data_IF_034959575942
#
_entry.id   IF_034959575942
#
_cell.length_a   1.000
_cell.length_b   1.000
_cell.length_c   1.000
_cell.angle_alpha   90.00
_cell.angle_beta   90.00
_cell.angle_gamma   90.00
#
_symmetry.space_group_name_H-M   'P 1'
#
loop_
_entity.id
_entity.type
_entity.pdbx_description
1 polymer ?
#
# COMPACT_ATOMS: atom_id res chain seq x y z
N UNK A 1 -81.02 14.89 11.95
CA UNK A 1 -79.68 15.18 11.09
C UNK A 1 -78.54 15.88 12.11
N UNK A 2 -78.40 15.11 13.24
CA UNK A 2 -76.61 14.57 13.07
C UNK A 2 -75.61 15.10 12.47
N UNK A 3 -75.02 15.58 13.20
CA UNK A 3 -73.46 15.52 13.07
C UNK A 3 -72.95 17.08 12.70
N UNK A 4 -71.68 17.88 13.20
CA UNK A 4 -70.94 17.37 14.83
C UNK A 4 -69.92 18.40 14.35
N UNK A 5 -70.09 19.57 15.93
CA UNK A 5 -68.98 19.82 16.13
C UNK A 5 -67.75 19.86 16.16
N UNK A 6 -66.51 20.12 15.49
CA UNK A 6 -64.96 19.61 15.60
C UNK A 6 -64.33 20.80 15.92
N UNK A 7 -64.20 20.86 17.31
CA UNK A 7 -62.86 21.17 17.78
C UNK A 7 -62.02 20.69 17.16
N UNK A 8 -60.89 21.63 16.65
CA UNK A 8 -58.93 21.06 16.09
C UNK A 8 -58.72 21.75 15.73
N UNK A 9 -57.38 22.29 16.60
CA UNK A 9 -56.13 21.78 17.45
C UNK A 9 -54.87 22.80 16.75
N UNK A 10 -54.48 23.41 18.32
CA UNK A 10 -53.22 24.05 18.38
C UNK A 10 -52.18 23.32 17.95
N UNK A 11 -51.59 23.21 16.77
CA UNK A 11 -50.35 22.33 16.95
C UNK A 11 -49.42 23.40 16.48
N UNK A 12 -48.48 23.30 17.29
CA UNK A 12 -47.56 24.21 17.36
C UNK A 12 -46.50 22.96 17.10
N UNK A 13 -45.75 22.84 15.77
CA UNK A 13 -44.58 22.25 15.86
C UNK A 13 -43.37 23.30 15.85
N UNK A 14 -42.49 22.89 16.84
CA UNK A 14 -40.81 23.30 16.87
C UNK A 14 -40.52 23.52 15.17
N UNK A 15 -39.77 24.47 14.83
CA UNK A 15 -38.91 23.83 13.69
C UNK A 15 -37.92 23.58 14.37
N UNK A 16 -37.94 22.71 14.49
CA UNK A 16 -36.36 21.40 14.66
C UNK A 16 -35.34 21.83 13.49
N UNK A 17 -34.53 22.88 13.54
CA UNK A 17 -32.83 23.27 12.92
C UNK A 17 -32.12 21.71 12.98
N UNK A 18 -32.32 20.79 11.97
CA UNK A 18 -31.64 20.11 11.87
C UNK A 18 -30.43 20.54 11.28
N UNK A 19 -29.32 21.40 11.57
CA UNK A 19 -28.17 21.64 11.03
C UNK A 19 -27.73 20.22 10.74
N UNK A 20 -27.54 19.44 9.82
CA UNK A 20 -26.55 18.37 9.57
C UNK A 20 -25.36 19.06 9.81
N UNK A 21 -24.44 19.48 10.53
CA UNK A 21 -23.36 19.50 10.39
C UNK A 21 -22.78 18.04 9.48
N UNK A 22 -22.09 18.36 8.54
CA UNK A 22 -21.17 17.41 7.75
C UNK A 22 -20.12 17.23 8.76
N UNK A 23 -19.99 16.45 9.71
CA UNK A 23 -19.05 16.20 10.66
C UNK A 23 -18.32 15.75 9.62
N UNK A 24 -16.80 16.73 8.79
CA UNK A 24 -16.25 15.98 8.18
C UNK A 24 -15.38 14.67 8.71
N UNK A 25 -16.09 13.24 8.93
CA UNK A 25 -15.13 12.43 8.94
C UNK A 25 -13.98 12.12 8.44
N UNK A 26 -13.03 12.89 9.01
CA UNK A 26 -11.34 12.34 8.98
C UNK A 26 -11.20 11.27 9.28
N UNK A 27 -11.48 10.03 8.23
CA UNK A 27 -11.41 8.87 8.16
C UNK A 27 -9.72 9.07 8.27
N UNK A 28 -9.32 8.35 9.40
CA UNK A 28 -8.09 8.36 9.83
C UNK A 28 -7.31 7.50 8.35
N UNK A 29 -6.53 8.86 7.78
CA UNK A 29 -5.69 8.11 6.37
C UNK A 29 -4.44 8.06 7.46
N UNK A 30 -4.19 6.67 7.48
CA UNK A 30 -3.54 5.51 8.05
C UNK A 30 -1.91 6.15 7.57
N UNK A 31 -1.38 7.47 8.15
CA UNK A 31 -0.55 7.86 7.67
C UNK A 31 0.84 6.30 8.12
N UNK A 32 1.63 6.53 6.99
CA UNK A 32 2.42 5.48 7.32
C UNK A 32 4.21 6.28 7.76
N UNK A 33 3.72 6.59 8.92
CA UNK A 33 4.58 7.85 9.61
C UNK A 33 5.35 6.58 10.24
N UNK A 34 6.29 7.22 9.59
CA UNK A 34 7.89 6.80 9.71
C UNK A 34 8.69 6.52 11.58
N UNK A 35 8.20 6.06 12.30
CA UNK A 35 7.88 5.51 13.68
C UNK A 35 8.27 3.81 14.35
N UNK A 36 8.89 3.36 13.77
CA UNK A 36 8.84 1.80 13.75
C UNK A 36 7.88 0.92 13.74
N UNK A 37 6.08 1.66 12.88
CA UNK A 37 5.34 0.62 13.48
C UNK A 37 4.91 -0.34 12.39
N UNK A 38 5.99 0.03 10.76
CA UNK A 38 6.50 -1.11 10.23
C UNK A 38 7.95 -1.76 10.01
N UNK A 39 8.29 -1.85 11.30
CA UNK A 39 9.37 -2.72 11.14
C UNK A 39 9.15 -4.10 12.10
N UNK A 40 9.66 -4.69 11.84
CA UNK A 40 8.86 -6.12 12.41
C UNK A 40 10.20 -6.80 13.45
N UNK A 41 10.17 -7.30 14.70
CA UNK A 41 11.10 -7.38 15.66
C UNK A 41 10.75 -8.59 16.43
N UNK A 42 11.53 -9.71 16.32
CA UNK A 42 11.32 -10.74 16.63
C UNK A 42 10.56 -11.14 18.01
N UNK A 43 9.25 -11.50 18.27
CA UNK A 43 8.78 -11.79 19.13
C UNK A 43 7.89 -10.58 19.16
N UNK A 44 7.34 -9.73 18.76
CA UNK A 44 6.50 -8.82 18.81
C UNK A 44 5.47 -9.33 17.48
N UNK A 45 4.42 -8.38 18.02
CA UNK A 45 3.33 -8.90 17.21
C UNK A 45 3.33 -7.70 16.34
N UNK A 46 2.71 -7.06 15.73
CA UNK A 46 1.76 -5.57 15.10
C UNK A 46 0.74 -5.82 14.76
N UNK A 47 -0.10 -4.92 14.36
CA UNK A 47 -1.11 -4.63 13.91
C UNK A 47 -1.49 -3.90 12.40
N UNK A 48 -2.00 -4.40 11.55
CA UNK A 48 -2.31 -3.79 10.31
C UNK A 48 -3.91 -3.52 9.81
N UNK A 49 -4.08 -2.99 8.76
CA UNK A 49 -5.63 -2.91 7.99
C UNK A 49 -5.61 -3.10 6.50
N UNK A 50 -6.58 -3.71 6.39
CA UNK A 50 -6.72 -4.08 4.84
C UNK A 50 -8.32 -3.38 4.37
N UNK A 51 -7.81 -3.20 3.34
CA UNK A 51 -9.48 -2.47 2.44
C UNK A 51 -9.55 -2.77 1.46
N UNK A 52 -10.89 -2.21 0.45
CA UNK A 52 -10.68 -1.87 -0.50
C UNK A 52 -9.65 -1.26 -1.53
N UNK A 53 -9.29 -0.04 -0.92
CA UNK A 53 -8.24 1.10 -1.33
C UNK A 53 -6.80 0.49 -0.80
N UNK A 54 -6.80 -0.13 0.44
CA UNK A 54 -5.55 -0.85 0.91
C UNK A 54 -5.18 -2.08 0.99
N UNK A 55 -5.34 -2.85 -0.07
CA UNK A 55 -5.56 -4.19 -0.35
C UNK A 55 -4.04 -4.91 0.10
N UNK A 56 -2.86 -4.45 0.28
CA UNK A 56 -1.52 -4.87 0.46
C UNK A 56 -1.25 -3.98 1.39
N UNK A 57 0.25 -4.32 2.33
CA UNK A 57 0.84 -3.64 3.50
C UNK A 57 2.08 -4.04 3.57
N UNK A 58 3.40 -3.36 3.15
CA UNK A 58 4.34 -4.26 3.51
C UNK A 58 5.00 -3.53 5.14
N UNK A 59 5.60 -4.49 5.54
CA UNK A 59 6.16 -4.20 6.53
C UNK A 59 8.32 -4.63 6.19
N UNK A 60 9.08 -4.16 7.15
CA UNK A 60 10.37 -4.68 6.81
C UNK A 60 11.30 -5.16 8.45
N UNK A 61 12.28 -6.02 8.21
CA UNK A 61 13.10 -6.68 9.25
C UNK A 61 14.67 -6.80 8.78
N UNK A 62 15.71 -6.34 9.57
CA UNK A 62 16.75 -6.69 9.54
C UNK A 62 17.22 -8.13 9.44
N UNK A 63 17.93 -8.50 8.35
CA UNK A 63 18.63 -9.74 9.20
C UNK A 63 20.15 -10.39 8.38
N UNK A 64 20.87 -11.19 9.11
CA UNK A 64 22.12 -11.78 8.51
C UNK A 64 21.91 -12.61 7.77
N UNK A 65 22.65 -13.42 6.88
CA UNK A 65 22.93 -14.35 5.99
C UNK A 65 23.11 -15.39 7.11
N UNK A 66 22.34 -16.46 6.74
CA UNK A 66 22.44 -17.90 7.55
C UNK A 66 20.94 -17.87 8.80
N UNK A 67 20.11 -16.41 8.96
CA UNK A 67 18.94 -16.51 9.57
C UNK A 67 18.04 -17.59 9.33
N UNK A 68 16.96 -17.68 9.86
CA UNK A 68 15.66 -18.12 9.39
C UNK A 68 14.67 -17.62 9.74
N UNK A 69 13.65 -17.16 9.23
CA UNK A 69 12.62 -16.27 9.92
C UNK A 69 11.41 -17.48 9.78
N UNK A 70 10.33 -17.36 10.27
CA UNK A 70 8.91 -17.71 10.17
C UNK A 70 7.63 -16.38 10.91
N UNK A 71 7.15 -16.29 8.96
CA UNK A 71 6.48 -14.92 9.50
C UNK A 71 4.88 -15.67 9.55
N UNK A 72 3.93 -15.02 10.49
CA UNK A 72 2.45 -15.68 10.62
C UNK A 72 1.66 -14.14 10.52
N UNK A 73 0.77 -14.23 9.63
CA UNK A 73 -0.52 -13.30 9.62
C UNK A 73 -1.54 -13.85 9.86
N UNK A 74 -2.73 -13.26 10.49
CA UNK A 74 -3.66 -13.97 10.89
C UNK A 74 -4.70 -12.54 10.91
N UNK A 75 -5.75 -12.92 10.44
CA UNK A 75 -7.27 -12.22 10.60
C UNK A 75 -8.59 -12.51 11.80
N UNK A 76 -9.49 -12.37 12.02
CA UNK A 76 -10.33 -12.41 13.02
C UNK A 76 -11.69 -12.25 11.43
N UNK A 77 -11.73 -11.97 10.61
CA UNK A 77 -12.55 -11.27 9.79
C UNK A 77 -12.39 -12.83 8.91
N UNK A 78 -14.02 -12.91 8.33
CA UNK A 78 -13.87 -14.09 7.81
C UNK A 78 -14.08 -14.30 6.35
N UNK A 79 -14.33 -13.37 6.02
CA UNK A 79 -13.96 -13.01 5.14
C UNK A 79 -13.12 -12.41 3.96
N UNK A 80 -12.08 -11.89 5.05
CA UNK A 80 -10.68 -11.21 5.03
C UNK A 80 -9.65 -12.47 4.35
N UNK A 81 -9.79 -12.74 3.11
CA UNK A 81 -8.54 -13.78 2.87
C UNK A 81 -7.01 -13.16 3.06
N UNK A 82 -6.36 -13.77 3.54
CA UNK A 82 -4.81 -13.52 3.65
C UNK A 82 -4.07 -13.70 2.22
N UNK A 83 -2.76 -13.27 1.84
CA UNK A 83 -2.24 -13.79 2.07
C UNK A 83 -0.16 -12.88 1.55
N UNK A 84 0.81 -13.62 2.00
CA UNK A 84 1.61 -13.00 2.32
C UNK A 84 2.95 -13.50 1.08
N UNK A 85 3.89 -11.77 1.05
CA UNK A 85 4.97 -12.42 0.49
C UNK A 85 6.34 -12.04 0.80
N UNK A 86 7.18 -12.77 0.94
CA UNK A 86 8.88 -11.90 1.37
C UNK A 86 9.75 -11.93 0.62
N UNK A 87 10.28 -10.79 0.21
CA UNK A 87 11.12 -10.49 -0.75
C UNK A 87 12.69 -9.30 -0.02
N UNK A 88 13.54 -10.75 -0.67
CA UNK A 88 15.16 -10.19 -0.40
C UNK A 88 15.45 -9.23 -0.23
N UNK A 89 16.56 -8.55 0.31
CA UNK A 89 17.41 -7.37 0.06
C UNK A 89 17.51 -7.02 -1.36
N UNK A 90 17.94 -7.93 -2.45
CA UNK A 90 18.05 -7.83 -3.48
C UNK A 90 17.04 -7.60 -4.52
N UNK A 91 15.89 -7.72 -3.93
CA UNK A 91 14.31 -7.42 -4.55
C UNK A 91 13.65 -8.79 -5.15
N UNK A 92 14.62 -9.52 -4.73
CA UNK A 92 13.81 -11.20 -4.85
C UNK A 92 12.62 -12.00 -4.48
N UNK A 93 11.92 -12.17 -4.56
CA UNK A 93 11.27 -13.12 -3.75
C UNK A 93 11.24 -14.36 -3.00
N UNK A 94 11.63 -14.76 -2.01
CA UNK A 94 11.95 -15.79 -1.55
C UNK A 94 10.95 -16.78 -1.19
N UNK A 95 10.47 -16.31 -0.72
CA UNK A 95 8.90 -17.41 -0.63
C UNK A 95 7.24 -16.39 -0.15
N UNK A 96 6.42 -17.07 -0.67
CA UNK A 96 4.91 -17.16 -0.43
C UNK A 96 4.19 -17.42 -0.29
N UNK A 97 3.15 -17.52 0.39
CA UNK A 97 1.93 -18.15 1.20
C UNK A 97 0.87 -17.57 0.40
N UNK A 98 0.25 -18.20 -1.21
CA UNK A 98 -1.02 -17.37 -1.36
C UNK A 98 -2.18 -18.63 -1.47
N UNK A 99 -2.06 -19.99 -0.23
CA UNK A 99 -2.76 -20.77 -0.32
C UNK A 99 -4.17 -19.90 0.77
N UNK A 100 -5.21 -19.65 -0.42
CA UNK A 100 -6.64 -19.76 0.38
C UNK A 100 -7.57 -20.26 0.73
N UNK A 101 -6.90 -21.54 0.68
CA UNK A 101 -7.84 -22.50 1.41
C UNK A 101 -7.98 -22.24 3.30
N UNK A 102 -6.93 -21.69 3.79
CA UNK A 102 -6.61 -21.38 5.05
C UNK A 102 -7.00 -19.72 4.78
N UNK A 103 -7.88 -19.34 4.17
CA UNK A 103 -8.51 -18.00 4.31
C UNK A 103 -7.76 -16.78 5.00
N UNK A 104 -8.40 -17.15 6.48
CA UNK A 104 -7.64 -16.59 7.74
C UNK A 104 -6.46 -16.51 8.48
N UNK A 105 -5.70 -16.90 7.85
CA UNK A 105 -4.03 -17.22 8.41
C UNK A 105 -3.49 -17.46 6.89
N UNK A 106 -2.14 -16.66 6.70
CA UNK A 106 -1.03 -16.61 5.96
C UNK A 106 0.44 -17.18 6.61
N UNK A 107 0.99 -18.55 6.43
CA UNK A 107 2.08 -19.07 7.03
C UNK A 107 3.47 -18.43 6.20
N UNK A 108 4.94 -17.91 6.63
CA UNK A 108 5.51 -18.42 5.91
C UNK A 108 7.00 -19.34 7.17
N UNK A 109 7.42 -20.41 6.61
CA UNK A 109 7.80 -21.33 7.76
C UNK A 109 9.01 -21.56 7.39
N UNK A 110 9.94 -21.34 8.51
CA UNK A 110 11.60 -21.65 8.73
C UNK A 110 12.12 -21.39 7.35
N UNK A 111 11.67 -20.01 6.61
CA UNK A 111 12.42 -19.33 5.19
C UNK A 111 13.95 -19.28 6.23
N UNK A 112 14.98 -19.77 5.13
CA UNK A 112 16.61 -19.53 5.02
C UNK A 112 16.63 -17.97 4.56
N UNK A 113 17.46 -16.85 5.70
CA UNK A 113 17.74 -15.79 4.65
C UNK A 113 19.19 -15.90 3.87
N UNK A 114 19.55 -15.60 2.66
CA UNK A 114 20.94 -16.23 2.49
C UNK A 114 21.65 -14.46 2.36
N UNK A 115 20.93 -13.09 2.28
CA UNK A 115 22.06 -12.23 2.02
C UNK A 115 21.64 -10.86 3.58
N UNK A 116 22.63 -10.70 3.70
CA UNK A 116 23.10 -9.78 4.68
C UNK A 116 21.90 -8.44 3.92
N UNK A 117 20.79 -7.82 4.99
CA UNK A 117 19.81 -6.51 4.14
C UNK A 117 19.06 -6.56 5.06
N UNK A 118 17.57 -5.83 4.56
CA UNK A 118 16.54 -5.44 4.80
C UNK A 118 15.71 -6.74 4.26
N UNK A 119 14.76 -7.18 4.14
CA UNK A 119 13.89 -8.11 4.13
C UNK A 119 12.38 -6.89 4.23
N UNK A 120 11.76 -7.54 2.82
CA UNK A 120 10.05 -6.88 2.78
C UNK A 120 9.19 -8.10 3.14
N UNK A 121 8.25 -7.99 3.88
CA UNK A 121 7.21 -8.21 3.93
C UNK A 121 5.79 -7.82 4.06
N UNK A 122 5.38 -8.48 2.32
CA UNK A 122 4.51 -7.98 1.99
C UNK A 122 2.82 -8.65 2.12
N UNK A 123 1.79 -8.32 2.88
CA UNK A 123 0.67 -8.89 3.22
C UNK A 123 -0.39 -8.47 2.69
N UNK A 124 -1.34 -9.16 1.99
CA UNK A 124 -2.35 -8.82 0.91
C UNK A 124 -3.42 -9.59 1.14
N UNK A 125 -4.77 -9.40 0.59
CA UNK A 125 -5.70 -9.89 0.61
C UNK A 125 -5.66 -10.52 -0.23
N UNK A 126 -6.15 -12.07 -0.53
CA UNK A 126 -6.02 -13.12 -1.49
C UNK A 126 -7.09 -12.53 -2.72
N UNK A 127 -7.73 -11.98 -2.52
CA UNK A 127 -8.48 -11.23 -3.60
C UNK A 127 -7.64 -9.86 -4.48
N UNK A 128 -6.99 -9.84 -3.95
CA UNK A 128 -6.11 -8.47 -4.68
C UNK A 128 -6.49 -7.06 -4.45
N UNK A 129 -6.67 -6.31 -5.25
CA UNK A 129 -7.14 -5.28 -5.49
C UNK A 129 -8.48 -5.47 -5.79
N UNK A 130 -8.98 -6.62 -6.26
CA UNK A 130 -10.45 -7.05 -5.87
C UNK A 130 -11.46 -7.26 -4.65
N UNK A 131 -12.80 -6.61 -4.91
CA UNK A 131 -13.17 -7.24 -3.91
C UNK A 131 -13.04 -6.05 -2.80
N UNK A 132 -14.18 -6.26 -1.27
CA UNK A 132 -14.53 -5.38 -0.20
C UNK A 132 -14.02 -5.55 1.22
N UNK A 133 -13.76 -7.18 0.93
CA UNK A 133 -13.28 -7.40 1.95
C UNK A 133 -11.87 -6.61 3.04
N UNK A 134 -12.76 -6.08 4.52
CA UNK A 134 -12.01 -4.98 5.09
C UNK A 134 -11.63 -5.51 6.45
N UNK A 135 -10.33 -5.30 7.08
CA UNK A 135 -10.41 -5.39 8.52
C UNK A 135 -8.88 -5.57 8.77
N UNK A 136 -9.02 -5.47 10.32
CA UNK A 136 -7.57 -5.67 10.65
C UNK A 136 -6.85 -7.17 11.06
N UNK A 137 -5.81 -7.47 10.69
CA UNK A 137 -4.77 -8.42 10.71
C UNK A 137 -3.74 -7.98 11.80
N UNK A 138 -3.02 -9.51 11.96
CA UNK A 138 -1.79 -9.03 13.45
C UNK A 138 -0.81 -10.16 12.25
N UNK A 139 0.39 -9.22 12.29
CA UNK A 139 1.57 -9.81 12.09
C UNK A 139 2.74 -10.07 12.69
N UNK A 140 3.40 -11.45 12.93
CA UNK A 140 4.71 -11.76 13.88
C UNK A 140 5.72 -12.06 12.95
N UNK A 141 6.73 -12.17 13.75
CA UNK A 141 8.14 -12.49 13.02
C UNK A 141 8.73 -13.21 14.28
N UNK A 142 9.18 -14.42 13.81
CA UNK A 142 9.57 -15.39 14.75
C UNK A 142 11.10 -16.05 13.61
N UNK A 143 11.95 -16.27 14.51
CA UNK A 143 12.97 -17.34 14.54
C UNK A 143 14.70 -16.45 15.29
N UNK A 144 15.41 -17.18 14.56
CA UNK A 144 16.93 -16.66 14.78
C UNK A 144 17.31 -15.59 14.08
N UNK A 145 16.98 -14.33 14.18
CA UNK A 145 17.24 -13.05 12.98
C UNK A 145 18.20 -12.05 14.18
N UNK A 146 19.25 -11.82 13.53
CA UNK A 146 19.78 -11.14 13.62
C UNK A 146 20.40 -9.73 12.90
N UNK A 147 20.00 -8.57 12.83
CA UNK A 147 20.85 -7.26 12.38
C UNK A 147 22.12 -7.78 11.68
N UNK A 148 22.44 -7.80 10.25
CA UNK A 148 23.79 -7.74 9.63
C UNK A 148 24.91 -7.10 10.56
N UNK A 149 26.18 -7.46 10.70
CA UNK A 149 26.60 -7.03 10.95
C UNK A 149 27.31 -5.13 10.45
N UNK A 150 27.27 -4.93 11.45
CA UNK A 150 27.54 -3.10 10.48
C UNK A 150 28.57 -2.73 9.63
N UNK A 151 28.25 -2.74 8.63
CA UNK A 151 29.17 -1.97 7.72
C UNK A 151 29.15 -0.60 7.98
N UNK A 152 30.06 0.26 8.83
CA UNK A 152 30.52 1.68 8.89
C UNK A 152 29.69 2.00 7.73
N UNK A 153 28.32 3.21 8.20
CA UNK A 153 27.81 3.94 6.64
C UNK A 153 29.22 4.91 6.16
N UNK A 154 30.14 4.69 5.28
CA UNK A 154 30.94 5.53 4.69
C UNK A 154 29.73 6.85 4.42
N UNK A 155 29.80 7.82 5.43
CA UNK A 155 28.37 9.00 5.54
C UNK A 155 29.15 9.39 3.71
N UNK A 156 27.94 9.45 3.04
CA UNK A 156 27.57 10.94 2.35
C UNK A 156 26.92 12.04 3.50
N UNK A 157 27.33 12.97 3.78
CA UNK A 157 27.72 14.60 4.47
C UNK A 157 26.10 14.89 3.54
N UNK A 158 25.44 14.22 3.40
CA UNK A 158 24.03 15.27 3.21
C UNK A 158 23.48 15.71 4.78
N UNK A 159 23.53 17.16 4.40
CA UNK A 159 22.35 17.64 5.84
C UNK A 159 21.46 17.70 5.75
N UNK A 160 20.38 17.28 6.01
CA UNK A 160 19.20 16.96 6.32
C UNK A 160 18.07 18.25 6.93
N UNK A 161 17.34 19.09 5.93
CA UNK A 161 16.96 20.07 6.69
C UNK A 161 15.29 19.04 7.06
N UNK A 162 15.58 19.38 8.37
CA UNK A 162 14.96 19.06 9.53
C UNK A 162 13.83 20.16 10.01
N UNK A 163 12.68 19.99 9.13
CA UNK A 163 11.33 20.07 9.43
C UNK A 163 10.64 19.11 9.78
N UNK A 164 10.54 18.65 10.66
CA UNK A 164 9.32 17.33 11.38
C UNK A 164 9.22 15.92 10.53
N UNK A 165 10.00 15.60 11.66
CA UNK A 165 9.84 13.94 11.54
C UNK A 165 10.61 12.96 10.07
N UNK A 166 10.19 13.77 8.92
CA UNK A 166 10.39 13.33 7.46
C UNK A 166 11.85 14.09 7.17
N UNK A 167 12.74 12.84 6.70
CA UNK A 167 14.08 13.30 5.97
C UNK A 167 13.80 13.70 4.09
N UNK A 168 14.13 15.11 3.98
CA UNK A 168 14.30 15.21 2.26
C UNK A 168 15.26 14.89 1.80
N UNK A 169 15.85 14.66 0.73
CA UNK A 169 17.22 14.52 -0.20
C UNK A 169 16.54 15.81 -1.34
N UNK A 170 17.35 16.63 -1.95
CA UNK A 170 17.32 17.79 -3.05
C UNK A 170 18.09 16.69 -4.12
N UNK A 171 17.34 16.41 -5.58
CA UNK A 171 17.71 15.67 -6.51
C UNK A 171 18.03 17.02 -7.38
N UNK A 172 19.50 16.99 -7.88
CA UNK A 172 19.57 17.94 -8.69
C UNK A 172 19.78 17.69 -10.20
N UNK A 173 19.26 17.05 -10.93
CA UNK A 173 19.71 16.55 -12.02
C UNK A 173 18.34 16.02 -12.72
N UNK A 174 17.46 15.55 -11.86
CA UNK A 174 16.32 15.14 -12.21
C UNK A 174 14.90 14.69 -11.47
N UNK A 175 14.26 14.01 -11.32
CA UNK A 175 13.33 13.47 -10.51
C UNK A 175 13.54 12.36 -9.92
N UNK A 176 12.16 11.56 -9.57
CA UNK A 176 12.07 10.36 -9.02
C UNK A 176 11.11 9.86 -10.15
N UNK A 177 10.87 8.70 -11.16
CA UNK A 177 10.30 8.38 -12.03
C UNK A 177 9.72 7.24 -11.79
N UNK A 178 8.51 6.85 -12.63
CA UNK A 178 8.38 5.44 -11.46
C UNK A 178 7.10 5.09 -13.16
N UNK A 179 7.40 4.10 -14.00
CA UNK A 179 6.89 4.18 -15.40
C UNK A 179 6.45 2.66 -15.15
N UNK A 180 5.23 2.14 -15.71
CA UNK A 180 4.37 0.84 -16.09
C UNK A 180 4.66 0.91 -17.59
N UNK A 181 4.47 -0.27 -18.07
CA UNK A 181 4.30 -0.39 -19.31
C UNK A 181 4.04 -1.93 -19.94
N UNK A 182 2.80 -2.05 -20.65
CA UNK A 182 2.65 -3.39 -20.79
C UNK A 182 2.36 -3.70 -22.38
N UNK A 183 1.68 -4.51 -22.90
CA UNK A 183 1.82 -5.04 -24.43
C UNK A 183 0.38 -5.67 -24.44
N UNK A 184 -0.80 -5.52 -23.84
CA UNK A 184 -2.37 -6.04 -23.73
C UNK A 184 -3.31 -4.94 -23.65
N UNK A 185 -4.56 -5.56 -23.90
CA UNK A 185 -5.87 -4.80 -23.50
C UNK A 185 -6.60 -5.31 -22.19
N UNK A 186 -5.74 -5.17 -21.41
CA UNK A 186 -5.94 -5.53 -19.88
C UNK A 186 -5.35 -4.38 -19.09
N UNK A 187 -6.68 -3.88 -18.18
CA UNK A 187 -6.18 -2.86 -17.10
C UNK A 187 -5.54 -3.95 -16.00
N UNK A 188 -4.34 -2.55 -15.92
CA UNK A 188 -3.22 -3.07 -14.88
C UNK A 188 -3.22 -1.08 -14.29
N UNK A 189 -2.90 -1.49 -13.07
CA UNK A 189 -3.14 -0.02 -12.41
C UNK A 189 -1.62 0.18 -11.81
N UNK A 190 -1.00 1.82 -11.73
CA UNK A 190 0.04 1.17 -11.14
C UNK A 190 -0.07 2.15 -9.90
N UNK A 191 0.17 2.26 -8.70
CA UNK A 191 0.29 2.53 -7.43
C UNK A 191 1.80 2.74 -6.62
N UNK A 192 2.01 4.16 -6.59
CA UNK A 192 3.24 4.15 -6.05
C UNK A 192 3.03 5.20 -4.46
N UNK A 193 3.31 4.45 -3.14
CA UNK A 193 3.59 5.33 -1.94
C UNK A 193 4.88 5.70 -1.78
N UNK A 194 4.74 6.83 -1.29
CA UNK A 194 5.94 7.77 -0.97
C UNK A 194 6.29 7.43 0.35
N UNK A 195 7.88 7.57 1.21
CA UNK A 195 7.94 7.16 2.97
C UNK A 195 7.19 8.06 3.66
N UNK A 196 6.96 9.38 3.26
CA UNK A 196 5.89 9.75 4.35
C UNK A 196 4.69 9.63 4.42
N UNK A 197 3.78 8.59 3.71
CA UNK A 197 2.73 7.83 3.63
C UNK A 197 1.24 8.58 2.24
N UNK A 198 2.22 8.93 1.84
CA UNK A 198 1.20 9.64 0.06
C UNK A 198 1.35 7.88 -0.71
N UNK A 199 0.11 8.05 -0.36
CA UNK A 199 -0.38 6.70 -1.95
C UNK A 199 -1.15 7.40 -3.38
N UNK A 200 -0.30 7.21 -4.68
CA UNK A 200 -0.53 7.89 -5.62
C UNK A 200 -0.81 6.92 -6.71
N UNK A 201 -2.14 6.86 -7.57
CA UNK A 201 -3.14 5.81 -8.26
C UNK A 201 -3.73 6.70 -8.90
N UNK A 202 -4.71 5.67 -9.89
CA UNK A 202 -5.38 6.33 -10.84
C UNK A 202 -6.93 7.08 -10.01
N UNK A 203 -6.86 6.75 -8.79
CA UNK A 203 -8.26 7.81 -8.25
C UNK A 203 -7.10 8.74 -6.92
N UNK A 204 -5.93 8.96 -7.02
CA UNK A 204 -5.74 9.84 -6.09
C UNK A 204 -3.79 10.02 -6.92
N UNK A 205 -4.15 11.17 -7.60
CA UNK A 205 -3.63 11.63 -8.50
C UNK A 205 -2.14 12.45 -8.09
N UNK A 206 -1.94 12.94 -6.80
CA UNK A 206 -1.32 13.58 -6.05
C UNK A 206 -0.81 13.39 -4.51
N UNK A 207 0.53 13.38 -4.41
CA UNK A 207 0.32 13.46 -2.83
C UNK A 207 1.00 14.67 -2.20
N UNK A 208 1.14 15.11 -0.55
CA UNK A 208 1.36 15.62 -0.80
C UNK A 208 3.68 16.09 -0.70
N UNK A 209 3.97 14.87 -0.99
CA UNK A 209 5.56 14.92 -0.91
C UNK A 209 5.97 15.58 -2.61
N UNK A 210 5.32 15.60 -3.51
CA UNK A 210 4.85 16.49 -4.62
C UNK A 210 4.88 15.33 -5.93
N UNK A 211 4.23 14.33 -5.56
CA UNK A 211 4.63 13.21 -7.01
C UNK A 211 2.84 13.48 -7.07
N UNK A 212 3.15 12.75 -8.41
CA UNK A 212 1.91 13.02 -9.62
C UNK A 212 1.76 12.03 -10.51
N UNK A 213 1.04 11.26 -10.45
CA UNK A 213 -0.23 10.41 -11.57
C UNK A 213 0.07 10.75 -13.12
N UNK A 214 0.12 10.43 -13.57
CA UNK A 214 -0.10 10.35 -15.16
C UNK A 214 -0.14 9.37 -16.25
N UNK A 215 -1.45 9.36 -16.37
CA UNK A 215 -1.98 7.79 -17.56
C UNK A 215 -2.80 7.45 -16.79
N UNK A 216 -3.68 6.50 -16.77
CA UNK A 216 -4.64 5.69 -16.15
C UNK A 216 -5.50 4.97 -17.14
N UNK A 217 -4.45 4.16 -17.99
CA UNK A 217 -4.29 3.40 -19.23
C UNK A 217 -5.52 1.89 -19.07
N UNK A 218 -6.72 1.86 -20.57
CA UNK A 218 -7.26 1.09 -19.75
C UNK A 218 -8.03 1.15 -18.99
N UNK A 219 -8.40 2.03 -18.56
CA UNK A 219 -9.45 2.24 -17.48
C UNK A 219 -11.07 1.74 -17.55
N UNK A 220 -11.38 1.00 -16.45
CA UNK A 220 -12.91 0.48 -17.33
C UNK A 220 -13.15 -0.13 -18.38
N UNK A 221 -12.26 -0.53 -18.80
CA UNK A 221 -12.34 -0.86 -20.32
C UNK A 221 -12.90 -0.51 -21.24
N UNK A 222 -13.25 0.56 -21.02
CA UNK A 222 -14.31 1.91 -21.96
C UNK A 222 -13.45 1.41 -23.67
N UNK A 223 -12.15 1.62 -23.55
CA UNK A 223 -11.36 2.17 -24.97
C UNK A 223 -9.75 1.33 -24.57
N UNK A 224 -9.71 -0.19 -23.87
CA UNK A 224 -8.72 -0.97 -24.33
C UNK A 224 -8.45 -1.01 -25.65
N UNK A 225 -6.86 -0.93 -24.92
CA UNK A 225 -5.58 -1.16 -25.95
C UNK A 225 -4.54 -1.84 -25.53
N UNK A 226 -3.70 -2.87 -26.72
CA UNK A 226 -2.63 -3.57 -26.43
C UNK A 226 -1.04 -2.13 -27.12
N UNK A 227 -1.43 -1.22 -27.69
CA UNK A 227 -0.39 -0.48 -27.93
C UNK A 227 0.40 0.24 -27.01
N UNK A 228 1.06 0.05 -26.47
CA UNK A 228 1.87 0.33 -25.14
C UNK A 228 1.40 1.26 -23.90
N UNK A 229 -0.02 0.95 -23.80
CA UNK A 229 -0.46 1.24 -22.61
C UNK A 229 0.61 1.21 -21.54
N UNK A 230 0.65 2.92 -20.92
CA UNK A 230 1.30 2.88 -19.99
C UNK A 230 1.07 3.93 -18.41
N UNK A 231 1.07 3.68 -17.77
CA UNK A 231 0.70 4.59 -16.28
C UNK A 231 2.33 5.05 -15.85
N UNK A 232 2.49 6.45 -15.01
CA UNK A 232 3.42 6.97 -14.69
C UNK A 232 3.40 7.63 -13.00
N UNK A 233 4.19 7.30 -12.16
CA UNK A 233 4.21 8.52 -10.96
C UNK A 233 5.71 9.62 -10.94
N UNK A 234 5.43 10.35 -10.95
CA UNK A 234 6.92 11.22 -11.01
C UNK A 234 6.87 12.00 -9.85
N UNK A 235 7.65 12.37 -9.61
CA UNK A 235 8.23 13.72 -8.55
C UNK A 235 9.54 14.72 -9.71
N UNK A 236 9.02 15.36 -9.51
CA UNK A 236 9.82 16.52 -10.11
C UNK A 236 11.03 16.47 -9.88
N UNK A 237 12.20 17.13 -10.27
CA UNK A 237 13.42 17.67 -10.00
C UNK A 237 13.15 18.39 -8.96
N UNK A 238 14.25 18.11 -7.26
CA UNK A 238 13.71 19.07 -6.03
C UNK A 238 13.92 17.93 -5.07
N UNK A 239 13.46 18.23 -4.20
CA UNK A 239 12.89 17.79 -2.77
C UNK A 239 12.24 16.61 -2.90
N UNK A 240 12.93 15.46 -2.28
CA UNK A 240 11.66 14.19 -2.40
C UNK A 240 12.22 13.43 -1.10
N UNK A 241 11.38 12.63 0.07
CA UNK A 241 11.60 12.13 1.06
C UNK A 241 12.30 11.25 0.58
N UNK A 242 12.79 10.91 1.83
CA UNK A 242 13.96 9.60 1.67
C UNK A 242 13.04 8.74 2.79
N UNK A 243 13.56 7.38 2.09
CA UNK A 243 12.89 6.05 2.33
C UNK A 243 12.54 5.25 1.26
N UNK A 244 12.06 4.36 1.91
CA UNK A 244 11.08 3.09 0.64
C UNK A 244 9.79 3.80 0.36
N UNK A 245 10.03 3.32 -1.13
CA UNK A 245 8.70 3.95 -2.13
C UNK A 245 8.59 2.63 -2.31
N UNK A 246 7.25 2.29 -2.45
CA UNK A 246 6.44 1.46 -2.67
C UNK A 246 5.62 0.83 -3.69
N UNK A 247 5.96 0.21 -4.69
CA UNK A 247 5.61 0.14 -5.76
C UNK A 247 4.13 -0.91 -6.29
N UNK A 248 3.45 -0.83 -6.26
CA UNK A 248 2.17 -1.64 -6.76
C UNK A 248 1.88 -1.83 -8.05
N UNK A 249 1.42 -2.85 -8.54
CA UNK A 249 1.28 -3.25 -9.58
C UNK A 249 -0.20 -4.60 -9.86
N UNK A 250 -0.91 -4.04 -9.84
CA UNK A 250 -2.15 -4.78 -9.62
C UNK A 250 -3.04 -4.88 -11.25
N UNK A 251 -3.72 -5.90 -11.59
CA UNK A 251 -4.26 -6.78 -12.08
C UNK A 251 -6.15 -6.06 -12.13
N UNK A 252 -6.10 -5.20 -12.69
CA UNK A 252 -7.51 -4.43 -12.26
C UNK A 252 -9.42 -5.29 -12.96
N UNK A 253 -9.08 -5.30 -13.99
CA UNK A 253 -9.51 -6.02 -15.00
C UNK A 253 -9.20 -6.78 -16.94
N UNK A 254 -9.56 -7.67 -17.03
CA UNK A 254 -9.21 -8.30 -18.37
C UNK A 254 -9.51 -8.10 -19.19
N UNK A 255 -10.55 -6.78 -19.19
CA UNK A 255 -11.41 -6.13 -20.45
C UNK A 255 -11.18 -7.37 -22.39
N UNK A 256 -11.47 -8.70 -21.53
CA UNK A 256 -11.82 -9.66 -22.53
C UNK A 256 -10.61 -10.42 -23.04
N UNK A 257 -9.68 -9.98 -22.18
CA UNK A 257 -8.21 -10.89 -22.13
C UNK A 257 -8.24 -11.75 -21.39
N UNK A 258 -7.49 -13.03 -21.39
CA UNK A 258 -7.68 -13.93 -20.36
C UNK A 258 -6.27 -14.38 -20.12
N UNK A 259 -5.86 -15.21 -18.91
CA UNK A 259 -4.07 -15.34 -18.88
C UNK A 259 -3.31 -14.75 -18.40
N UNK A 260 -1.92 -14.89 -17.56
CA UNK A 260 -0.92 -13.72 -17.35
C UNK A 260 -0.54 -12.83 -18.16
N UNK A 261 -0.08 -11.98 -17.79
CA UNK A 261 0.63 -10.68 -18.80
C UNK A 261 1.94 -10.21 -18.34
N UNK A 262 2.26 -9.46 -19.25
CA UNK A 262 3.85 -8.97 -18.77
C UNK A 262 3.75 -7.64 -18.83
N UNK A 263 4.33 -6.93 -18.28
CA UNK A 263 4.48 -5.98 -17.73
C UNK A 263 6.04 -5.62 -18.01
N UNK A 264 6.76 -3.79 -18.34
CA UNK A 264 7.78 -3.75 -17.89
C UNK A 264 7.32 -2.37 -16.89
N UNK A 265 8.58 -2.26 -15.99
CA UNK A 265 8.66 -1.66 -15.11
C UNK A 265 9.70 -0.53 -15.28
N UNK A 266 9.45 0.41 -14.96
CA UNK A 266 11.57 1.25 -15.47
C UNK A 266 11.27 1.83 -14.00
N UNK A 267 12.26 2.50 -13.49
CA UNK A 267 12.75 3.67 -12.54
C UNK A 267 13.45 4.43 -12.75
N UNK A 268 13.47 5.33 -12.04
CA UNK A 268 14.35 6.14 -12.44
C UNK A 268 15.03 7.66 -11.55
N UNK A 269 16.01 7.68 -10.93
CA UNK A 269 16.11 8.58 -9.97
C UNK A 269 17.80 9.36 -10.26
N UNK A 270 16.53 11.37 -10.05
CA UNK A 270 18.20 11.55 -10.08
C UNK A 270 18.51 12.28 -11.16
N UNK A 271 17.78 11.61 -12.71
CA UNK A 271 18.05 11.85 -14.35
C UNK A 271 18.62 10.39 -14.67
#
# INVERSE_FOLDING_TARGET
MRRQTSRRAILGILGLIVIATIGMLIQPVNAQSDGGTRRLTVGQTVTGTLSAENFAESYIFDAAAGNSATLTATTTVAELSLAMVLTGPDGAVIARDGDLSSATVAVLSNVALTLDGTYVVTVLRGTGAEGDAEGDFTLALAGDITAPATATPSGSNVSPAVSGRFVFVNLENGGVDVSLTWSAAVDLNLEVRDPIGGAIYGDNLTAESGGVHSGDANRDCTAATADNPTESVNWAQGSVPVGSYEVLIYYNQPCGVSGPQSFSLTTGING
#
